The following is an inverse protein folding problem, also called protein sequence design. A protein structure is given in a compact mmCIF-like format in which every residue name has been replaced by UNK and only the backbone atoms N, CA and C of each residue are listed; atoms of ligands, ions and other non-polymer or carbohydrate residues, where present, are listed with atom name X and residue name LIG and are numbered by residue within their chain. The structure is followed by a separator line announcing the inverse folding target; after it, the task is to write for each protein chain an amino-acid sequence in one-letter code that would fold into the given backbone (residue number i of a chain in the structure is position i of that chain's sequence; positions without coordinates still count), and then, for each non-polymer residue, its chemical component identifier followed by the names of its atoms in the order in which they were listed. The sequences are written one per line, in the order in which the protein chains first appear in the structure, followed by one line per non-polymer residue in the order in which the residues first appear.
data_IF_082063676051
#
_entry.id   IF_082063676051
#
_cell.length_a   1.000
_cell.length_b   1.000
_cell.length_c   1.000
_cell.angle_alpha   90.00
_cell.angle_beta   90.00
_cell.angle_gamma   90.00
#
_symmetry.space_group_name_H-M   'P 1'
#
loop_
_entity.id
_entity.type
_entity.pdbx_description
1 polymer ?
#
# COMPACT_ATOMS: atom_id res chain seq x y z
N UNK A 1 -13.59 -20.07 22.61
CA UNK A 1 -11.92 -20.42 23.39
C UNK A 1 -11.44 -21.37 22.32
N UNK A 2 -11.93 -22.85 21.48
CA UNK A 2 -11.42 -23.73 21.13
C UNK A 2 -10.82 -24.00 19.58
N UNK A 3 -11.80 -22.33 18.86
CA UNK A 3 -11.04 -22.36 17.68
C UNK A 3 -9.93 -21.43 17.28
N UNK A 4 -9.84 -20.40 18.01
CA UNK A 4 -8.63 -19.72 18.24
C UNK A 4 -7.48 -20.35 18.36
N UNK A 5 -7.07 -21.43 19.27
CA UNK A 5 -6.00 -22.09 18.86
C UNK A 5 -5.56 -22.87 18.39
N UNK A 6 -7.10 -23.32 17.03
CA UNK A 6 -6.73 -23.97 15.85
C UNK A 6 -5.93 -23.64 14.91
N UNK A 7 -6.16 -22.24 14.82
CA UNK A 7 -5.29 -21.33 13.39
C UNK A 7 -3.96 -21.21 14.16
N UNK A 8 -3.81 -20.59 15.53
CA UNK A 8 -2.32 -20.47 16.09
C UNK A 8 -1.28 -21.52 16.06
N UNK A 9 -1.62 -22.91 16.01
CA UNK A 9 -1.18 -24.38 15.88
C UNK A 9 -0.60 -24.78 14.50
N UNK A 10 -1.35 -23.72 13.69
CA UNK A 10 -0.94 -25.01 12.17
C UNK A 10 0.20 -23.87 11.42
N UNK A 11 0.42 -22.61 11.79
CA UNK A 11 1.50 -21.84 11.29
C UNK A 11 2.45 -22.21 11.70
N UNK A 12 3.10 -22.88 12.87
CA UNK A 12 3.78 -22.65 13.85
C UNK A 12 5.14 -23.75 13.87
N UNK A 13 4.21 -25.22 12.67
CA UNK A 13 5.05 -26.42 13.03
C UNK A 13 5.90 -26.91 11.66
N UNK A 14 6.74 -26.13 11.19
CA UNK A 14 8.22 -26.12 10.05
C UNK A 14 9.67 -25.66 10.83
N UNK A 15 9.30 -26.12 12.14
CA UNK A 15 11.03 -26.30 12.92
C UNK A 15 11.93 -27.82 12.39
N UNK A 16 12.63 -27.54 11.45
CA UNK A 16 13.81 -28.06 11.16
C UNK A 16 14.57 -28.62 12.42
N UNK A 17 14.57 -29.91 12.83
CA UNK A 17 15.55 -30.55 14.04
C UNK A 17 17.15 -30.01 13.25
N UNK A 18 17.32 -29.09 13.81
CA UNK A 18 19.28 -29.10 14.01
C UNK A 18 19.33 -29.59 14.93
N UNK A 19 20.13 -31.02 14.50
CA UNK A 19 21.60 -31.69 14.61
C UNK A 19 22.74 -31.27 15.53
N UNK A 20 22.46 -30.91 16.81
CA UNK A 20 23.20 -30.63 17.59
C UNK A 20 24.39 -31.64 17.89
N UNK A 21 26.19 -31.50 17.32
CA UNK A 21 27.23 -32.52 17.16
C UNK A 21 27.82 -31.83 18.02
N UNK A 22 28.14 -31.69 19.12
CA UNK A 22 29.34 -31.10 20.35
C UNK A 22 30.47 -32.58 19.63
N UNK A 23 31.82 -32.35 19.39
CA UNK A 23 33.00 -32.80 19.64
C UNK A 23 34.27 -31.40 19.49
N UNK A 24 34.60 -31.14 21.24
CA UNK A 24 36.25 -31.24 21.65
C UNK A 24 36.95 -30.73 21.25
N UNK A 25 37.44 -29.88 21.58
CA UNK A 25 39.14 -29.76 21.84
C UNK A 25 40.23 -29.11 20.65
N UNK A 26 40.94 -27.66 20.74
CA UNK A 26 42.39 -27.97 20.71
C UNK A 26 42.23 -26.27 21.70
N UNK A 27 43.60 -26.50 22.54
CA UNK A 27 43.71 -25.17 22.87
C UNK A 27 45.90 -25.22 22.10
N UNK A 28 45.48 -24.00 22.18
CA UNK A 28 47.41 -23.30 21.56
C UNK A 28 47.33 -21.78 21.92
N UNK A 29 48.57 -21.59 23.35
CA UNK A 29 49.16 -20.42 23.29
C UNK A 29 50.17 -19.83 22.10
N UNK A 30 50.16 -19.09 21.89
CA UNK A 30 51.46 -18.78 20.32
C UNK A 30 51.62 -17.00 20.70
N UNK A 31 52.61 -16.52 21.60
CA UNK A 31 53.19 -15.22 21.57
C UNK A 31 54.09 -15.25 20.29
N UNK A 32 54.40 -13.48 19.81
CA UNK A 32 55.13 -13.16 18.51
C UNK A 32 55.04 -12.02 18.61
N UNK A 33 56.38 -11.56 18.85
CA UNK A 33 56.45 -9.89 19.04
C UNK A 33 57.06 -9.17 17.75
N UNK A 34 56.20 -8.37 17.27
CA UNK A 34 57.39 -6.76 16.76
C UNK A 34 57.78 -7.14 15.11
N UNK A 35 58.52 -6.08 14.37
CA UNK A 35 58.54 -4.86 14.87
C UNK A 35 57.84 -4.19 13.53
N UNK A 36 57.79 -2.45 13.92
CA UNK A 36 57.67 -1.31 13.75
C UNK A 36 58.00 -1.13 12.45
N UNK A 37 56.85 -0.54 11.46
CA UNK A 37 57.99 0.77 10.66
C UNK A 37 56.38 2.29 10.60
N UNK A 38 57.36 3.31 10.09
CA UNK A 38 56.24 4.56 10.67
C UNK A 38 55.35 5.11 9.37
N UNK A 39 54.84 6.08 9.47
CA UNK A 39 54.38 7.00 8.97
C UNK A 39 54.48 7.83 7.49
N UNK A 40 54.30 7.40 6.29
CA UNK A 40 54.80 8.66 5.25
C UNK A 40 53.12 9.20 5.06
N UNK A 41 53.69 10.59 5.27
CA UNK A 41 52.67 11.80 4.81
C UNK A 41 52.81 11.81 3.02
N UNK A 42 51.90 11.96 2.49
CA UNK A 42 51.74 12.61 1.00
C UNK A 42 50.58 13.35 0.71
N UNK A 43 50.00 14.34 0.73
CA UNK A 43 49.16 14.70 -0.19
C UNK A 43 49.31 15.08 -1.71
N UNK A 44 48.19 14.62 -2.44
CA UNK A 44 48.25 15.40 -3.80
C UNK A 44 47.36 16.30 -3.96
N UNK A 45 48.16 17.35 -4.34
CA UNK A 45 46.98 18.92 -4.44
C UNK A 45 45.85 18.40 -5.57
N UNK A 46 44.58 18.53 -6.36
CA UNK A 46 44.03 18.59 -6.57
C UNK A 46 43.89 19.91 -7.25
N UNK A 47 43.60 19.79 -8.75
CA UNK A 47 43.39 21.24 -9.42
C UNK A 47 42.37 21.91 -9.77
N UNK A 48 42.56 23.41 -9.40
CA UNK A 48 40.82 24.21 -9.42
C UNK A 48 40.57 24.21 -10.94
N UNK A 49 39.27 23.63 -10.68
CA UNK A 49 38.39 23.64 -12.27
C UNK A 49 37.49 25.00 -12.12
N UNK A 50 37.90 26.04 -13.17
CA UNK A 50 37.08 27.14 -13.17
C UNK A 50 35.96 26.04 -14.30
N UNK A 51 34.83 26.83 -14.12
CA UNK A 51 33.73 26.65 -14.95
C UNK A 51 33.67 27.75 -15.41
N UNK A 52 33.44 27.57 -16.61
CA UNK A 52 33.19 29.01 -17.89
C UNK A 52 32.67 27.81 -18.48
N UNK A 53 31.11 28.23 -18.98
CA UNK A 53 30.65 28.00 -20.41
C UNK A 53 29.39 27.99 -20.21
N UNK A 54 28.65 29.01 -20.95
CA UNK A 54 27.71 29.21 -22.09
C UNK A 54 26.39 27.86 -22.39
N UNK A 55 25.42 28.51 -21.99
CA UNK A 55 24.13 27.19 -22.53
C UNK A 55 24.11 27.59 -24.21
N UNK A 56 24.24 26.43 -25.07
CA UNK A 56 23.94 26.45 -26.42
C UNK A 56 23.30 25.51 -26.42
N UNK A 57 21.71 25.46 -27.03
CA UNK A 57 20.77 24.93 -27.30
C UNK A 57 21.05 23.65 -28.48
N UNK A 58 21.57 22.31 -28.13
CA UNK A 58 21.48 21.26 -29.42
C UNK A 58 20.22 20.57 -29.56
N UNK A 59 19.39 20.77 -30.67
CA UNK A 59 19.10 19.70 -30.71
C UNK A 59 19.54 18.24 -31.06
N UNK A 60 18.98 17.54 -30.17
CA UNK A 60 20.33 15.94 -31.34
C UNK A 60 19.24 14.90 -31.52
N UNK A 61 19.79 15.22 -33.33
CA UNK A 61 18.99 13.80 -33.82
C UNK A 61 19.48 12.94 -33.71
N UNK A 62 18.31 12.00 -33.59
CA UNK A 62 18.94 10.29 -32.96
C UNK A 62 18.74 9.76 -34.21
N UNK A 63 20.24 9.25 -34.90
CA UNK A 63 20.24 8.16 -35.78
C UNK A 63 20.10 7.19 -35.55
N UNK A 64 19.02 6.46 -36.33
CA UNK A 64 19.06 5.29 -36.26
C UNK A 64 19.87 4.29 -36.70
N UNK A 65 20.69 3.35 -36.75
CA UNK A 65 21.11 2.41 -37.04
C UNK A 65 20.27 1.39 -37.82
N UNK A 66 20.80 1.83 -39.29
CA UNK A 66 19.95 0.63 -40.65
C UNK A 66 20.68 -0.68 -40.57
N UNK A 67 20.50 -1.72 -40.58
CA UNK A 67 20.78 -3.32 -40.72
C UNK A 67 20.83 -2.74 -42.49
N UNK A 68 21.91 -3.51 -43.14
CA UNK A 68 22.46 -3.93 -44.62
C UNK A 68 21.29 -4.05 -45.65
N UNK A 69 19.93 -4.01 -44.89
CA UNK A 69 18.91 -4.09 -45.50
C UNK A 69 17.51 -2.70 -45.12
N UNK A 70 18.31 -1.85 -45.11
CA UNK A 70 17.41 -0.63 -44.55
C UNK A 70 16.70 -0.75 -43.48
N UNK A 71 16.41 -1.99 -43.13
CA UNK A 71 15.50 -2.06 -41.72
C UNK A 71 16.16 -1.64 -40.59
N UNK A 72 15.37 -1.29 -39.48
CA UNK A 72 15.68 -0.74 -38.07
C UNK A 72 16.06 -2.04 -37.23
N UNK A 73 17.19 -1.78 -36.34
CA UNK A 73 17.84 -3.11 -35.90
C UNK A 73 16.73 -3.94 -34.99
N UNK A 74 17.14 -5.25 -35.46
CA UNK A 74 15.39 -5.70 -34.72
C UNK A 74 14.78 -6.34 -35.89
N UNK A 75 14.24 -6.16 -37.18
CA UNK A 75 13.45 -5.98 -37.71
C UNK A 75 14.10 -6.94 -38.64
N UNK A 76 13.25 -8.26 -38.90
CA UNK A 76 13.18 -9.50 -39.85
C UNK A 76 12.02 -9.97 -40.72
N UNK A 77 12.60 -10.55 -41.71
CA UNK A 77 11.66 -10.72 -42.67
C UNK A 77 11.12 -12.31 -42.81
N UNK A 78 9.82 -12.51 -42.64
CA UNK A 78 9.47 -13.92 -42.67
C UNK A 78 9.58 -14.56 -44.19
N UNK A 79 9.71 -16.02 -43.73
CA UNK A 79 9.51 -16.26 -45.42
C UNK A 79 8.31 -16.41 -46.62
N UNK A 80 7.43 -15.59 -45.91
CA UNK A 80 5.98 -15.03 -46.82
C UNK A 80 6.64 -13.55 -46.97
N UNK A 81 7.62 -12.69 -46.48
CA UNK A 81 8.01 -10.99 -47.26
C UNK A 81 7.45 -10.54 -46.09
N UNK A 82 7.12 -11.01 -45.36
CA UNK A 82 6.67 -9.86 -44.42
C UNK A 82 7.02 -9.42 -43.15
N UNK A 83 7.20 -8.25 -42.72
CA UNK A 83 8.16 -7.49 -41.72
C UNK A 83 7.58 -8.05 -40.18
N UNK A 84 8.66 -8.51 -39.02
CA UNK A 84 8.96 -8.98 -37.84
C UNK A 84 9.65 -8.40 -36.73
N UNK A 85 9.03 -8.38 -35.64
CA UNK A 85 10.16 -7.87 -34.89
C UNK A 85 9.74 -8.49 -33.56
N UNK A 86 10.83 -9.55 -33.36
CA UNK A 86 11.00 -10.73 -32.43
C UNK A 86 9.84 -11.63 -31.99
N UNK A 87 9.54 -12.11 -33.29
CA UNK A 87 8.87 -13.20 -33.90
C UNK A 87 6.69 -12.09 -34.23
N UNK A 88 6.82 -10.89 -33.83
CA UNK A 88 5.69 -10.07 -33.45
C UNK A 88 5.32 -9.35 -35.14
N UNK A 89 4.42 -9.72 -35.97
CA UNK A 89 4.03 -9.21 -37.11
C UNK A 89 3.98 -7.50 -36.66
N UNK A 90 4.93 -6.88 -38.10
CA UNK A 90 5.30 -5.33 -37.63
C UNK A 90 4.05 -4.64 -38.28
N UNK A 91 2.88 -5.46 -38.49
CA UNK A 91 1.66 -4.49 -39.06
C UNK A 91 0.82 -4.05 -37.76
N UNK A 92 1.26 -4.36 -36.35
CA UNK A 92 1.19 -4.14 -35.56
C UNK A 92 0.95 -3.34 -34.57
N UNK A 93 2.76 -2.45 -35.05
CA UNK A 93 3.08 -1.37 -34.76
C UNK A 93 2.79 -0.15 -35.43
N UNK A 94 2.49 1.12 -34.60
CA UNK A 94 1.94 2.47 -35.25
C UNK A 94 3.16 2.72 -35.54
N UNK A 95 3.40 2.79 -36.61
CA UNK A 95 4.85 3.78 -36.95
C UNK A 95 4.87 4.87 -36.72
N UNK A 96 3.89 5.99 -36.27
CA UNK A 96 4.01 6.96 -35.46
C UNK A 96 2.27 7.32 -34.93
N UNK A 97 2.76 7.01 -33.37
CA UNK A 97 1.46 6.90 -32.59
C UNK A 97 1.09 7.99 -32.56
N UNK A 98 1.96 9.02 -31.82
CA UNK A 98 1.69 10.98 -31.75
C UNK A 98 1.26 11.41 -33.20
N UNK A 99 1.31 11.15 -34.17
CA UNK A 99 0.57 12.07 -35.65
C UNK A 99 -0.69 11.76 -35.42
N UNK A 100 -1.43 10.52 -34.89
CA UNK A 100 -3.12 10.83 -34.53
C UNK A 100 -3.43 12.06 -33.17
N UNK A 101 -2.52 12.75 -32.85
CA UNK A 101 -2.77 13.81 -32.40
C UNK A 101 -3.07 15.55 -32.95
N UNK A 102 -3.79 15.91 -33.46
CA UNK A 102 -3.63 16.95 -33.55
C UNK A 102 -3.38 18.32 -32.39
N UNK A 103 -2.76 19.38 -33.15
CA UNK A 103 -2.48 19.98 -31.47
C UNK A 103 -3.99 20.84 -31.12
N UNK A 104 -4.73 21.03 -32.47
CA UNK A 104 -5.96 21.32 -32.52
C UNK A 104 -7.06 20.84 -30.87
N UNK A 105 -6.80 19.53 -30.49
CA UNK A 105 -7.91 18.61 -29.99
C UNK A 105 -7.08 18.48 -28.35
N UNK A 106 -5.87 19.40 -27.98
CA UNK A 106 -5.34 19.83 -26.73
C UNK A 106 -6.17 21.06 -26.04
N UNK A 107 -7.10 21.90 -26.98
CA UNK A 107 -6.95 23.20 -26.46
C UNK A 107 -8.42 22.84 -25.38
N UNK A 108 -7.50 23.57 -23.78
CA UNK A 108 -8.33 23.94 -22.65
C UNK A 108 -9.12 25.01 -23.11
N UNK A 109 -10.46 24.98 -23.34
CA UNK A 109 -11.39 25.64 -23.06
C UNK A 109 -11.34 27.09 -21.82
N UNK A 110 -10.64 27.95 -22.14
CA UNK A 110 -10.95 29.58 -20.94
C UNK A 110 -12.18 29.55 -21.06
N UNK A 111 -12.63 29.39 -19.74
CA UNK A 111 -14.11 30.35 -19.40
C UNK A 111 -13.46 31.89 -19.51
N UNK A 112 -14.23 32.55 -20.04
CA UNK A 112 -14.64 33.83 -19.52
C UNK A 112 -15.37 34.07 -18.37
N UNK A 113 -14.79 35.20 -17.21
CA UNK A 113 -15.66 35.09 -16.12
C UNK A 113 -16.93 36.12 -16.19
N UNK A 114 -17.07 36.46 -14.76
CA UNK A 114 -18.06 37.60 -14.64
C UNK A 114 -17.28 37.96 -12.76
N UNK A 115 -17.86 39.44 -13.06
CA UNK A 115 -17.24 40.24 -11.69
C UNK A 115 -18.44 39.96 -10.93
N UNK A 116 -18.17 40.55 -9.66
CA UNK A 116 -18.76 41.12 -8.82
C UNK A 116 -20.24 41.81 -8.08
N UNK A 117 -20.49 40.95 -7.02
CA UNK A 117 -20.90 42.12 -5.91
C UNK A 117 -20.27 41.91 -4.21
N UNK A 118 -19.90 43.23 -3.89
CA UNK A 118 -19.87 43.19 -2.41
C UNK A 118 -20.94 43.94 -1.70
N UNK A 119 -21.16 42.95 -0.10
CA UNK A 119 -22.06 43.92 0.18
C UNK A 119 -21.40 43.65 2.13
N UNK A 120 -21.10 44.40 2.65
CA UNK A 120 -20.82 44.71 4.08
C UNK A 120 -22.53 45.50 4.37
N UNK A 121 -23.15 44.39 5.66
CA UNK A 121 -23.54 45.41 6.84
C UNK A 121 -23.42 44.47 8.26
N UNK A 122 -23.82 45.81 9.05
CA UNK A 122 -23.08 44.97 10.18
C UNK A 122 -23.92 44.66 11.28
N UNK A 123 -23.14 43.57 12.07
CA UNK A 123 -24.10 43.38 13.55
C UNK A 123 -24.91 44.31 14.44
N UNK A 124 -25.82 43.63 15.39
CA UNK A 124 -25.97 44.25 16.27
C UNK A 124 -25.81 42.90 17.34
N UNK A 125 -25.25 43.62 18.67
CA UNK A 125 -25.09 43.17 19.84
C UNK A 125 -26.43 42.67 20.88
N UNK A 126 -26.20 42.12 20.91
CA UNK A 126 -27.04 41.37 22.50
C UNK A 126 -26.35 40.42 23.51
N UNK A 127 -26.09 41.20 24.61
CA UNK A 127 -25.00 40.88 25.70
C UNK A 127 -26.00 40.29 26.53
N UNK A 128 -25.79 38.84 27.28
CA UNK A 128 -26.71 38.66 28.76
C UNK A 128 -26.31 37.25 29.38
N UNK A 129 -25.46 37.51 30.19
CA UNK A 129 -25.35 36.57 31.11
C UNK A 129 -24.85 34.88 31.23
N UNK A 130 -24.14 34.54 32.35
CA UNK A 130 -23.92 32.82 31.92
C UNK A 130 -24.61 31.95 33.16
N UNK A 131 -24.62 30.54 32.47
CA UNK A 131 -24.66 29.66 33.83
C UNK A 131 -23.67 28.93 33.65
N UNK A 132 -22.64 27.58 34.93
CA UNK A 132 -22.27 26.70 35.38
C UNK A 132 -21.66 26.18 34.31
N UNK A 133 -20.47 25.43 34.72
CA UNK A 133 -19.41 24.27 35.15
C UNK A 133 -20.45 23.18 35.55
N UNK A 134 -20.84 22.76 34.47
CA UNK A 134 -21.05 20.88 34.21
C UNK A 134 -19.80 19.90 33.49
N UNK A 135 -18.80 19.88 34.42
CA UNK A 135 -18.05 18.82 33.92
C UNK A 135 -18.41 17.74 33.56
N UNK A 136 -18.80 17.34 32.14
CA UNK A 136 -19.03 15.59 32.37
C UNK A 136 -18.30 15.73 31.11
N UNK A 137 -17.34 14.80 31.42
CA UNK A 137 -16.96 14.03 30.07
C UNK A 137 -17.65 13.25 29.55
N UNK A 138 -17.08 13.41 28.13
CA UNK A 138 -18.41 12.10 27.48
C UNK A 138 -17.14 10.99 27.32
N UNK A 139 -17.00 10.43 28.19
CA UNK A 139 -16.43 8.68 27.79
C UNK A 139 -17.46 8.14 26.90
N UNK A 140 -16.93 9.03 25.35
CA UNK A 140 -17.97 8.63 24.17
C UNK A 140 -16.91 7.32 24.22
N UNK A 141 -17.24 6.28 24.09
CA UNK A 141 -16.83 5.13 23.75
C UNK A 141 -17.05 5.38 22.02
N UNK A 142 -16.22 5.08 21.42
CA UNK A 142 -16.41 5.25 20.18
C UNK A 142 -17.69 3.73 19.48
N UNK A 143 -18.76 4.62 19.36
CA UNK A 143 -20.06 3.53 18.35
C UNK A 143 -19.44 3.18 17.13
N UNK A 144 -19.09 1.58 17.06
CA UNK A 144 -19.18 0.70 15.49
C UNK A 144 -19.45 1.22 14.59
N UNK A 145 -20.04 2.87 14.51
CA UNK A 145 -21.07 3.01 13.76
C UNK A 145 -20.14 4.62 13.03
N UNK A 146 -18.85 5.03 13.14
CA UNK A 146 -18.25 5.75 12.48
C UNK A 146 -17.09 5.35 11.43
N UNK A 147 -17.29 4.49 10.59
CA UNK A 147 -16.59 4.52 9.65
C UNK A 147 -15.96 5.30 8.63
N UNK A 148 -17.21 6.02 8.12
CA UNK A 148 -17.59 7.04 7.48
C UNK A 148 -16.27 7.89 7.34
N UNK A 149 -15.87 8.71 8.62
CA UNK A 149 -15.13 9.66 9.21
C UNK A 149 -13.76 8.96 8.36
N UNK A 150 -13.71 8.03 8.71
CA UNK A 150 -12.34 7.15 8.92
C UNK A 150 -11.65 7.31 7.20
N UNK A 151 -12.59 6.63 6.23
CA UNK A 151 -12.39 5.88 4.90
C UNK A 151 -13.73 6.35 4.10
N UNK A 152 -13.49 6.78 2.88
CA UNK A 152 -14.75 6.86 1.82
C UNK A 152 -15.13 5.71 0.89
N UNK A 153 -16.14 5.42 0.64
CA UNK A 153 -16.50 4.72 -0.29
C UNK A 153 -15.33 4.59 -1.82
N UNK A 154 -15.29 5.52 -2.08
CA UNK A 154 -14.38 5.99 -3.08
C UNK A 154 -12.77 5.03 -2.76
N UNK A 155 -11.99 5.36 -1.86
CA UNK A 155 -11.13 4.59 -0.71
C UNK A 155 -11.19 3.13 -0.92
N UNK A 156 -12.33 2.99 -0.25
CA UNK A 156 -12.58 1.44 -0.21
C UNK A 156 -12.33 0.66 -1.87
N UNK A 157 -13.47 1.30 -2.98
CA UNK A 157 -13.27 0.76 -4.16
C UNK A 157 -11.87 0.76 -4.94
N UNK A 158 -11.38 2.00 -4.80
CA UNK A 158 -9.51 1.51 -5.16
C UNK A 158 -9.13 0.43 -4.50
N UNK A 159 -9.06 0.71 -3.21
CA UNK A 159 -8.17 -0.24 -2.29
C UNK A 159 -8.84 -2.02 -2.76
N UNK A 160 -9.61 -2.01 -3.20
CA UNK A 160 -10.26 -3.24 -3.49
C UNK A 160 -9.73 -3.78 -4.84
N UNK A 161 -9.99 -2.53 -5.47
CA UNK A 161 -9.04 -2.44 -6.69
C UNK A 161 -7.87 -3.02 -6.68
N UNK A 162 -7.07 -1.97 -5.96
CA UNK A 162 -5.51 -2.26 -6.51
C UNK A 162 -5.38 -3.81 -5.84
N UNK A 163 -6.42 -4.42 -4.53
CA UNK A 163 -5.73 -5.75 -4.32
C UNK A 163 -6.17 -6.57 -5.24
N UNK A 164 -7.07 -6.78 -5.85
CA UNK A 164 -7.57 -7.50 -7.03
C UNK A 164 -6.73 -7.58 -8.62
N UNK A 165 -5.91 -6.52 -8.54
CA UNK A 165 -4.70 -6.49 -9.87
C UNK A 165 -3.67 -7.12 -9.29
N UNK A 166 -3.17 -6.47 -7.95
CA UNK A 166 -1.97 -7.27 -7.22
C UNK A 166 -2.56 -8.97 -7.51
N UNK A 167 -3.31 -9.24 -6.84
CA UNK A 167 -3.46 -10.46 -6.94
C UNK A 167 -3.87 -11.74 -8.13
N UNK A 168 -4.35 -10.48 -8.90
CA UNK A 168 -4.47 -11.17 -10.11
C UNK A 168 -2.83 -11.37 -11.14
N UNK A 169 -2.05 -10.51 -10.72
CA UNK A 169 -0.49 -10.64 -11.09
C UNK A 169 0.45 -12.11 -10.10
N UNK A 170 -0.36 -12.13 -8.86
CA UNK A 170 0.60 -13.12 -8.64
C UNK A 170 0.03 -14.72 -8.79
N UNK A 171 -1.57 -14.15 -9.24
CA UNK A 171 -2.08 -15.61 -9.74
C UNK A 171 -2.20 -15.86 -11.19
N UNK A 172 -1.11 -14.88 -12.05
CA UNK A 172 -1.42 -15.48 -13.35
C UNK A 172 -1.26 -16.90 -14.50
N UNK A 173 -0.28 -17.06 -13.25
CA UNK A 173 0.20 -18.10 -13.64
C UNK A 173 1.09 -18.97 -12.64
N UNK A 174 1.37 -20.34 -12.50
CA UNK A 174 1.76 -21.40 -11.44
C UNK A 174 2.74 -20.79 -10.80
N UNK A 175 3.99 -20.47 -11.94
CA UNK A 175 5.55 -20.31 -11.36
C UNK A 175 5.26 -18.84 -10.82
N UNK A 176 4.39 -17.64 -10.95
CA UNK A 176 4.28 -16.82 -9.85
C UNK A 176 3.88 -17.07 -8.69
N UNK A 177 2.56 -17.30 -8.63
CA UNK A 177 1.84 -18.02 -7.25
C UNK A 177 2.86 -18.59 -6.43
N UNK A 178 3.68 -19.80 -6.77
CA UNK A 178 4.73 -20.58 -6.14
C UNK A 178 5.87 -19.22 -4.99
N UNK A 179 5.96 -18.48 -6.10
CA UNK A 179 7.06 -17.58 -5.31
C UNK A 179 6.09 -16.15 -4.64
N UNK A 180 4.90 -16.02 -4.57
CA UNK A 180 4.39 -14.89 -4.20
C UNK A 180 3.30 -15.83 -3.32
N UNK A 181 3.36 -16.65 -2.08
CA UNK A 181 3.16 -16.93 -1.40
C UNK A 181 2.55 -16.32 -0.12
N UNK A 182 3.45 -15.56 -0.16
CA UNK A 182 3.23 -14.02 1.25
C UNK A 182 2.50 -13.53 1.11
N UNK A 183 2.99 -12.84 -0.37
CA UNK A 183 2.11 -11.24 -0.99
C UNK A 183 1.01 -11.80 -0.95
N UNK A 184 0.37 -12.71 -1.52
CA UNK A 184 -1.02 -13.74 -1.87
C UNK A 184 -1.67 -13.55 -0.39
N UNK A 185 -1.11 -14.26 0.20
CA UNK A 185 -1.74 -14.10 2.35
C UNK A 185 -1.95 -12.41 2.46
N UNK A 186 -0.82 -12.02 2.78
CA UNK A 186 -0.75 -10.73 2.77
C UNK A 186 -2.10 -9.55 2.05
N UNK A 187 -1.86 -9.90 0.90
CA UNK A 187 -2.93 -8.95 0.33
C UNK A 187 -4.20 -9.68 -0.04
N UNK A 188 -4.01 -11.05 0.63
CA UNK A 188 -5.96 -11.24 1.08
C UNK A 188 -6.54 -11.11 1.89
N UNK A 189 -5.55 -10.85 2.94
CA UNK A 189 -5.79 -10.54 4.42
C UNK A 189 -6.01 -9.05 4.36
N UNK A 190 -5.28 -7.71 3.61
CA UNK A 190 -5.87 -7.05 3.30
C UNK A 190 -7.43 -6.90 2.60
N UNK A 191 -7.62 -7.53 1.49
CA UNK A 191 -8.84 -7.67 1.25
C UNK A 191 -10.10 -8.06 2.28
N UNK A 192 -9.85 -8.67 3.18
CA UNK A 192 -10.72 -9.55 4.53
C UNK A 192 -10.98 -8.36 5.16
N UNK A 193 -9.65 -7.43 5.47
CA UNK A 193 -10.19 -6.19 6.49
C UNK A 193 -10.66 -5.07 5.67
N UNK A 194 -10.77 -4.88 4.10
CA UNK A 194 -11.48 -3.88 3.10
C UNK A 194 -12.61 -4.26 3.51
N UNK A 195 -12.95 -5.65 3.05
CA UNK A 195 -14.43 -6.05 2.94
C UNK A 195 -15.23 -5.67 4.35
N UNK A 196 -14.41 -6.30 5.15
CA UNK A 196 -15.16 -6.33 6.75
C UNK A 196 -15.31 -4.37 7.11
N UNK A 197 -15.09 -3.71 6.61
CA UNK A 197 -15.08 -2.24 7.29
C UNK A 197 -16.32 -1.67 6.30
N UNK A 198 -16.32 -1.98 4.44
CA UNK A 198 -16.70 -1.94 3.33
C UNK A 198 -18.39 -2.27 3.90
N UNK A 199 -18.97 -3.41 5.12
CA UNK A 199 -19.54 -4.03 5.20
C UNK A 199 -20.17 -3.34 6.47
N UNK A 200 -20.18 -2.27 7.53
CA UNK A 200 -19.90 -1.67 8.30
C UNK A 200 -20.16 0.11 8.07
N UNK A 201 -19.88 0.11 6.68
CA UNK A 201 -20.31 1.72 5.96
C UNK A 201 -21.55 1.97 6.05
N UNK A 202 -21.88 2.93 6.06
CA UNK A 202 -23.40 3.36 6.13
C UNK A 202 -23.46 3.62 4.30
N UNK A 203 -23.03 4.11 3.67
CA UNK A 203 -22.95 4.90 2.26
C UNK A 203 -23.16 3.31 1.46
N UNK A 204 -23.99 3.11 0.14
CA UNK A 204 -23.99 2.20 -0.62
C UNK A 204 -22.73 2.85 -1.59
N UNK A 205 -22.25 1.34 -2.28
CA UNK A 205 -21.38 1.31 -3.71
C UNK A 205 -21.34 0.12 -4.42
N UNK A 206 -21.02 -0.63 -5.24
CA UNK A 206 -20.78 -1.06 -6.19
C UNK A 206 -20.92 -2.50 -5.49
N UNK A 207 -20.27 -2.53 -4.74
CA UNK A 207 -19.67 -4.54 -4.51
C UNK A 207 -20.34 -4.69 -2.55
N UNK A 208 -21.15 -3.27 -2.61
CA UNK A 208 -20.94 -3.42 -0.41
C UNK A 208 -21.74 -4.97 -0.19
N UNK A 209 -23.19 -5.10 -1.02
CA UNK A 209 -23.99 -6.08 -0.94
C UNK A 209 -23.19 -7.63 -0.98
N UNK A 210 -22.09 -7.53 -1.45
CA UNK A 210 -21.05 -8.94 -1.70
C UNK A 210 -19.85 -8.44 -0.74
N UNK A 211 -19.71 -7.59 0.16
CA UNK A 211 -19.05 -6.94 1.05
C UNK A 211 -17.89 -8.39 1.54
N UNK A 212 -19.23 -9.36 2.20
CA UNK A 212 -18.60 -10.69 2.93
C UNK A 212 -18.52 -11.56 2.04
N UNK A 213 -18.93 -11.57 0.36
CA UNK A 213 -18.21 -12.71 -0.49
C UNK A 213 -16.95 -12.19 -0.53
N UNK A 214 -16.40 -10.96 -0.76
CA UNK A 214 -14.96 -10.80 -1.01
C UNK A 214 -14.29 -11.48 0.30
N UNK A 215 -14.64 -11.03 1.42
CA UNK A 215 -14.21 -11.45 2.70
C UNK A 215 -14.13 -12.77 2.74
N UNK A 216 -14.76 -13.61 1.97
CA UNK A 216 -14.81 -14.99 2.08
C UNK A 216 -13.89 -15.56 0.92
N UNK A 217 -13.75 -14.30 -0.31
CA UNK A 217 -12.68 -14.90 -1.10
C UNK A 217 -11.22 -14.94 -0.97
N UNK A 218 -10.81 -13.43 0.43
CA UNK A 218 -9.84 -13.47 0.59
C UNK A 218 -9.29 -14.50 1.92
N UNK A 219 -10.37 -14.86 2.28
CA UNK A 219 -9.81 -16.35 3.21
C UNK A 219 -9.73 -17.59 2.78
N UNK A 220 -10.21 -18.02 1.63
CA UNK A 220 -9.75 -19.12 0.91
C UNK A 220 -8.28 -18.75 0.26
N UNK A 221 -8.36 -17.71 -0.53
CA UNK A 221 -7.05 -16.91 -1.08
C UNK A 221 -6.35 -17.40 0.12
N UNK A 222 -5.79 -16.86 1.46
CA UNK A 222 -4.86 -17.08 2.35
C UNK A 222 -4.89 -18.51 2.63
N UNK A 223 -5.85 -19.75 2.84
CA UNK A 223 -5.91 -20.88 2.74
C UNK A 223 -5.13 -21.56 1.70
N UNK A 224 -5.35 -20.96 0.42
CA UNK A 224 -4.41 -21.62 -0.63
C UNK A 224 -3.40 -21.39 -0.54
N UNK A 225 -2.99 -20.14 -0.18
CA UNK A 225 -1.42 -19.55 -0.12
C UNK A 225 -0.52 -20.68 1.11
N UNK A 226 -1.13 -21.26 1.63
CA UNK A 226 -0.48 -21.96 2.83
C UNK A 226 1.03 -22.84 2.00
N UNK A 227 0.23 -23.59 0.85
CA UNK A 227 1.52 -24.40 -0.03
C UNK A 227 1.40 -24.20 -1.22
N UNK A 228 2.76 -24.29 -1.78
CA UNK A 228 2.76 -24.04 -3.40
C UNK A 228 2.27 -25.20 -3.97
N UNK A 229 1.84 -25.59 -5.15
CA UNK A 229 1.51 -26.63 -6.25
C UNK A 229 0.60 -26.05 -7.10
N UNK A 230 0.36 -27.05 -7.84
CA UNK A 230 -0.78 -26.91 -9.25
C UNK A 230 -2.24 -27.25 -8.54
N UNK A 231 -2.03 -27.70 -7.24
CA UNK A 231 -3.72 -28.00 -6.82
C UNK A 231 -4.08 -26.90 -6.24
N UNK A 232 -3.33 -26.44 -5.51
CA UNK A 232 -3.44 -25.05 -4.82
C UNK A 232 -3.69 -23.44 -5.80
N UNK A 233 -2.86 -23.91 -6.67
CA UNK A 233 -3.03 -22.78 -7.52
C UNK A 233 -4.44 -22.75 -8.19
N UNK A 234 -4.40 -24.02 -8.99
CA UNK A 234 -5.76 -24.28 -9.37
C UNK A 234 -7.15 -23.87 -8.59
N UNK A 235 -7.15 -23.86 -6.88
CA UNK A 235 -8.35 -23.88 -6.11
C UNK A 235 -8.40 -22.21 -5.79
N UNK A 236 -7.25 -21.76 -6.33
CA UNK A 236 -7.18 -20.41 -5.54
C UNK A 236 -7.81 -18.91 -7.20
N UNK A 237 -8.08 -19.61 -8.23
CA UNK A 237 -8.12 -19.05 -8.96
C UNK A 237 -9.86 -18.68 -9.30
N UNK A 238 -10.49 -20.07 -8.42
CA UNK A 238 -12.03 -19.79 -8.23
C UNK A 238 -12.26 -18.65 -7.27
N UNK A 239 -11.57 -18.01 -6.09
CA UNK A 239 -12.16 -16.84 -4.97
C UNK A 239 -11.62 -15.63 -6.21
N UNK A 240 -10.41 -16.15 -7.05
CA UNK A 240 -10.06 -14.58 -7.72
C UNK A 240 -10.81 -14.54 -8.76
N UNK A 241 -11.72 -15.33 -9.54
CA UNK A 241 -12.72 -15.16 -10.40
C UNK A 241 -13.90 -14.59 -9.84
N UNK A 242 -14.35 -14.80 -8.49
CA UNK A 242 -15.55 -14.22 -7.79
C UNK A 242 -15.05 -13.06 -7.69
N UNK A 243 -13.85 -12.47 -7.24
CA UNK A 243 -13.67 -11.51 -6.77
C UNK A 243 -13.85 -10.65 -7.89
N UNK A 244 -13.76 -11.01 -9.39
CA UNK A 244 -13.38 -10.31 -10.53
C UNK A 244 -15.14 -9.85 -11.03
N UNK A 245 -15.60 -11.15 -10.77
CA UNK A 245 -17.08 -10.82 -11.24
C UNK A 245 -17.54 -10.06 -9.70
N UNK A 246 -17.73 -9.91 -8.68
CA UNK A 246 -17.85 -9.09 -7.38
C UNK A 246 -17.91 -7.34 -8.11
N UNK A 247 -16.81 -7.54 -8.62
CA UNK A 247 -15.95 -5.87 -8.94
C UNK A 247 -16.44 -5.37 -10.18
N UNK A 248 -17.68 -6.79 -11.16
CA UNK A 248 -17.88 -6.53 -12.41
C UNK A 248 -19.22 -6.18 -12.59
N UNK A 249 -19.74 -6.52 -10.70
CA UNK A 249 -21.40 -5.97 -10.06
C UNK A 249 -21.97 -7.26 -10.41
N UNK A 250 -21.59 -8.34 -10.79
CA UNK A 250 -21.86 -9.73 -10.97
C UNK A 250 -22.78 -10.07 -10.15
N UNK A 251 -23.66 -10.65 -9.30
CA UNK A 251 -23.88 -11.64 -8.24
C UNK A 251 -23.31 -12.84 -8.27
N UNK A 252 -22.45 -13.26 -7.09
CA UNK A 252 -22.10 -14.30 -6.71
C UNK A 252 -22.67 -15.15 -5.90
N UNK A 253 -23.11 -16.13 -6.06
CA UNK A 253 -23.44 -16.65 -4.91
C UNK A 253 -22.35 -18.26 -4.43
N UNK A 254 -22.09 -18.21 -3.00
CA UNK A 254 -21.38 -19.38 -2.75
C UNK A 254 -22.31 -20.77 -2.72
N UNK A 255 -21.58 -21.73 -2.42
CA UNK A 255 -22.23 -23.28 -1.88
C UNK A 255 -21.88 -23.43 -0.72
N UNK A 256 -21.84 -22.27 0.20
CA UNK A 256 -21.64 -22.37 2.14
C UNK A 256 -22.46 -20.90 2.49
N UNK A 257 -22.81 -21.12 3.56
CA UNK A 257 -23.46 -19.90 4.43
C UNK A 257 -22.59 -19.25 4.86
N UNK A 258 -22.59 -17.73 4.65
CA UNK A 258 -21.46 -16.52 4.89
C UNK A 258 -22.12 -16.11 6.59
N UNK A 259 -21.12 -16.24 7.79
CA UNK A 259 -21.15 -15.74 8.82
C UNK A 259 -20.89 -14.57 8.58
N UNK A 260 -21.92 -13.68 9.28
CA UNK A 260 -21.77 -12.04 9.20
C UNK A 260 -21.86 -11.26 10.43
N UNK A 261 -21.35 -12.16 11.79
CA UNK A 261 -21.55 -11.64 12.60
C UNK A 261 -20.26 -11.72 13.08
N UNK A 262 -19.11 -12.12 12.51
CA UNK A 262 -17.72 -12.46 12.90
C UNK A 262 -16.97 -11.07 13.05
N UNK A 263 -16.66 -10.86 14.41
CA UNK A 263 -15.62 -9.96 14.81
C UNK A 263 -14.07 -9.99 13.90
N UNK A 264 -13.68 -8.53 13.50
CA UNK A 264 -12.15 -8.56 13.01
C UNK A 264 -11.18 -8.99 13.54
N UNK A 265 -11.11 -9.36 15.20
CA UNK A 265 -9.95 -9.97 15.94
C UNK A 265 -10.08 -11.64 15.19
N UNK A 266 -11.14 -11.60 14.92
CA UNK A 266 -10.93 -13.65 14.30
C UNK A 266 -10.77 -13.89 12.71
N UNK A 267 -11.40 -12.70 11.84
CA UNK A 267 -11.22 -12.59 10.35
C UNK A 267 -9.74 -12.12 9.68
N UNK A 268 -9.03 -11.61 10.70
CA UNK A 268 -7.87 -10.33 9.72
C UNK A 268 -6.86 -10.75 11.38
N UNK A 269 -5.58 -11.24 10.46
CA UNK A 269 -4.80 -11.71 11.15
C UNK A 269 -3.91 -10.18 11.22
N UNK A 270 -3.42 -10.02 12.35
CA UNK A 270 -2.41 -8.80 12.95
C UNK A 270 -1.30 -8.51 12.05
N UNK A 271 -0.37 -9.84 12.12
CA UNK A 271 0.76 -10.40 11.42
C UNK A 271 0.77 -9.51 9.69
N UNK A 272 -0.66 -10.15 9.13
CA UNK A 272 -1.16 -9.44 7.87
C UNK A 272 -0.89 -8.19 7.90
N UNK A 273 -1.77 -7.48 8.11
CA UNK A 273 -2.37 -5.75 7.93
C UNK A 273 -1.19 -5.43 8.07
N UNK A 274 0.03 -5.40 9.50
CA UNK A 274 0.85 -5.22 9.61
C UNK A 274 2.11 -4.70 8.09
N UNK A 275 2.09 -6.05 7.03
CA UNK A 275 2.26 -5.59 6.32
C UNK A 275 1.78 -4.63 4.51
N UNK A 276 0.64 -4.84 5.52
CA UNK A 276 -0.37 -3.51 4.43
C UNK A 276 -0.16 -1.68 5.33
N UNK A 277 -0.12 -1.93 6.16
CA UNK A 277 -0.03 -0.94 7.19
C UNK A 277 2.24 -0.56 6.42
N UNK A 278 3.02 -1.29 6.79
CA UNK A 278 4.01 -1.19 6.13
C UNK A 278 4.18 -0.61 4.68
N UNK A 279 3.81 -1.13 3.66
CA UNK A 279 3.29 -1.22 2.28
C UNK A 279 3.19 0.42 2.53
N UNK A 280 1.93 0.75 2.74
CA UNK A 280 1.23 2.06 2.56
C UNK A 280 2.33 3.41 3.23
N UNK A 281 2.70 2.77 4.40
CA UNK A 281 3.69 3.64 5.18
C UNK A 281 4.96 4.62 4.09
N UNK A 282 5.46 3.34 3.72
CA UNK A 282 6.22 3.08 3.03
C UNK A 282 6.44 4.21 1.87
N UNK A 283 5.40 3.63 0.93
CA UNK A 283 4.92 4.26 -0.20
C UNK A 283 4.63 5.98 -0.07
N UNK A 284 4.12 6.08 1.10
CA UNK A 284 4.26 7.82 1.82
C UNK A 284 5.39 8.15 2.16
N UNK A 285 6.37 7.93 2.62
CA UNK A 285 7.71 8.20 3.19
C UNK A 285 8.47 8.17 1.69
N UNK A 286 8.66 7.42 0.55
CA UNK A 286 9.53 7.40 -0.43
C UNK A 286 8.72 8.40 -1.30
N UNK A 287 7.43 8.57 -1.63
CA UNK A 287 6.65 8.97 -3.04
C UNK A 287 6.67 10.57 -2.47
N UNK A 288 6.27 11.04 -1.74
CA UNK A 288 6.11 12.19 -0.97
C UNK A 288 7.02 12.74 -0.20
N UNK A 289 7.90 13.77 -1.17
CA UNK A 289 9.01 14.07 -0.53
C UNK A 289 9.45 15.47 -0.54
N UNK A 290 8.29 16.06 -1.33
CA UNK A 290 8.36 17.47 -1.09
C UNK A 290 6.77 18.15 -1.58
N UNK A 291 6.10 19.56 -1.26
CA UNK A 291 5.13 19.91 -1.81
C UNK A 291 4.93 20.13 -2.41
N UNK A 292 5.80 19.72 -3.84
CA UNK A 292 5.04 19.53 -5.30
C UNK A 292 4.52 17.95 -5.72
N UNK A 293 5.47 17.38 -5.13
CA UNK A 293 5.06 15.81 -4.86
C UNK A 293 3.73 15.29 -4.15
N UNK A 294 3.21 16.45 -3.08
CA UNK A 294 2.41 16.06 -2.53
C UNK A 294 1.02 16.58 -3.00
N UNK A 295 0.81 17.41 -3.52
CA UNK A 295 -0.05 18.18 -5.10
C UNK A 295 -0.08 17.35 -5.72
N UNK A 296 0.96 17.00 -6.31
CA UNK A 296 0.79 15.71 -8.03
C UNK A 296 0.22 14.43 -7.41
N UNK A 297 0.68 14.26 -6.55
CA UNK A 297 0.13 12.48 -5.80
C UNK A 297 -1.18 12.53 -4.92
N UNK A 298 -1.37 13.83 -4.56
CA UNK A 298 -2.26 13.70 -3.02
C UNK A 298 -3.23 13.25 -3.29
N UNK A 299 -4.01 12.69 -4.28
CA UNK A 299 -4.92 11.58 -4.25
C UNK A 299 -4.61 10.19 -3.49
N UNK A 300 -3.55 9.74 -4.33
CA UNK A 300 -2.97 8.87 -3.83
C UNK A 300 -2.32 8.50 -2.39
N UNK A 301 -1.86 9.66 -2.04
CA UNK A 301 -1.68 9.63 -0.48
C UNK A 301 -2.66 10.12 0.48
N UNK A 302 -3.65 10.77 0.03
CA UNK A 302 -4.67 10.76 0.68
C UNK A 302 -5.58 9.23 1.35
N UNK A 303 -5.49 8.51 -0.07
CA UNK A 303 -5.86 6.93 0.27
C UNK A 303 -4.80 6.53 0.99
N UNK A 304 -3.65 6.11 1.10
CA UNK A 304 -2.37 5.64 1.89
C UNK A 304 -3.03 5.75 3.02
N UNK A 305 -3.06 7.05 3.47
CA UNK A 305 -3.28 7.40 4.93
C UNK A 305 -4.52 6.84 5.55
N UNK A 306 -5.81 7.14 4.66
CA UNK A 306 -6.94 6.70 4.75
C UNK A 306 -6.75 5.23 5.29
N UNK A 307 -5.80 4.23 4.75
CA UNK A 307 -5.71 3.23 4.80
C UNK A 307 -4.99 2.75 6.18
N UNK A 308 -3.61 3.80 6.50
CA UNK A 308 -3.51 3.16 7.41
C UNK A 308 -4.36 3.59 8.81
N UNK A 309 -5.03 4.82 8.79
CA UNK A 309 -6.04 4.93 9.79
C UNK A 309 -7.33 3.94 9.86
N UNK A 310 -7.54 3.44 8.89
CA UNK A 310 -8.36 2.10 8.69
C UNK A 310 -7.84 0.94 9.53
N UNK A 311 -6.61 0.61 9.32
CA UNK A 311 -6.57 -0.50 9.78
C UNK A 311 -5.49 -0.25 11.05
N UNK A 312 -5.50 1.15 11.44
CA UNK A 312 -5.20 1.89 12.82
C UNK A 312 -6.11 1.02 13.75
N UNK A 313 -7.38 1.69 13.20
CA UNK A 313 -8.82 1.05 13.74
C UNK A 313 -9.48 0.31 14.11
N UNK A 314 -8.69 -1.02 13.26
CA UNK A 314 -8.69 -2.29 13.06
C UNK A 314 -7.87 -3.09 14.30
N UNK A 315 -7.08 -2.54 14.54
CA UNK A 315 -5.95 -3.60 15.51
C UNK A 315 -6.50 -2.97 17.11
N UNK A 316 -6.74 -1.64 17.20
CA UNK A 316 -7.54 -1.43 18.13
C UNK A 316 -8.67 -1.96 18.98
N UNK A 317 -9.49 -2.48 17.69
CA UNK A 317 -10.89 -3.10 17.69
C UNK A 317 -10.78 -4.32 19.20
N UNK A 318 -12.00 -4.25 19.84
CA UNK A 318 -12.10 -4.91 20.90
C UNK A 318 -12.07 -6.77 20.66
N UNK A 319 -11.56 -7.34 21.60
CA UNK A 319 -10.78 -8.61 21.37
C UNK A 319 -9.83 -8.89 20.14
N UNK A 320 -9.06 -7.80 19.23
CA UNK A 320 -7.54 -7.75 19.00
C UNK A 320 -6.67 -8.45 19.89
N UNK A 321 -5.40 -9.29 19.81
CA UNK A 321 -4.89 -9.25 20.70
C UNK A 321 -4.06 -8.31 21.39
N UNK A 322 -4.08 -8.68 22.80
CA UNK A 322 -3.06 -7.15 23.38
C UNK A 322 -3.97 -5.74 23.49
N UNK A 323 -5.24 -5.95 23.26
CA UNK A 323 -6.03 -4.66 23.56
C UNK A 323 -6.48 -4.29 24.76
N UNK A 324 -6.88 -5.40 25.86
CA UNK A 324 -7.25 -4.89 27.22
C UNK A 324 -5.68 -4.75 27.80
N UNK A 325 -4.83 -4.29 27.44
CA UNK A 325 -3.25 -4.00 27.57
C UNK A 325 -3.58 -2.32 27.28
N UNK A 326 -2.86 -1.55 28.28
CA UNK A 326 -3.12 0.28 27.91
C UNK A 326 -2.72 0.30 27.43
N UNK A 327 -1.08 0.02 27.43
CA UNK A 327 0.06 0.24 26.64
C UNK A 327 -0.36 0.05 24.90
N UNK A 328 -0.86 -1.30 24.72
CA UNK A 328 -1.17 -1.29 22.85
C UNK A 328 -2.48 -0.29 22.92
N UNK A 329 -3.36 -0.39 23.39
CA UNK A 329 -4.09 0.52 23.14
C UNK A 329 -4.02 2.01 23.12
N UNK A 330 -3.19 2.32 24.09
CA UNK A 330 -2.50 4.12 23.29
C UNK A 330 -1.91 3.78 22.54
N UNK A 331 -1.03 3.06 21.98
CA UNK A 331 -0.44 2.82 21.26
C UNK A 331 -0.84 3.18 19.82
N UNK A 332 -1.76 1.75 19.53
CA UNK A 332 -3.22 1.86 18.42
C UNK A 332 -3.91 2.98 18.53
N UNK A 333 -4.15 3.10 19.23
CA UNK A 333 -5.12 4.53 19.19
C UNK A 333 -4.25 5.76 18.88
N UNK A 334 -3.16 5.98 19.12
CA UNK A 334 -2.57 7.11 19.06
C UNK A 334 -1.66 6.94 17.67
N UNK A 335 -1.61 5.50 17.04
CA UNK A 335 -1.44 5.54 15.26
C UNK A 335 -2.72 5.68 14.63
N UNK A 336 -3.95 5.42 15.03
CA UNK A 336 -4.80 5.43 13.98
C UNK A 336 -5.31 6.96 13.91
N UNK A 337 -5.05 8.11 15.61
CA UNK A 337 -5.22 9.36 15.56
C UNK A 337 -4.34 9.83 14.32
N UNK A 338 -2.88 9.88 14.86
CA UNK A 338 -1.86 10.47 13.65
C UNK A 338 -2.33 10.22 12.38
N UNK A 339 -2.34 8.97 11.98
CA UNK A 339 -2.75 8.28 10.43
C UNK A 339 -4.05 9.43 10.06
N UNK A 340 -5.33 9.53 10.85
CA UNK A 340 -5.95 10.54 10.11
C UNK A 340 -5.82 11.71 10.11
N UNK A 341 -5.18 12.57 11.11
CA UNK A 341 -4.53 13.76 10.84
C UNK A 341 -3.64 13.93 9.97
N UNK A 342 -2.44 13.27 9.45
CA UNK A 342 -1.94 13.19 7.98
C UNK A 342 -2.84 13.22 6.89
N UNK A 343 -4.03 12.58 6.74
CA UNK A 343 -4.88 12.46 5.91
C UNK A 343 -5.65 13.77 5.59
N UNK A 344 -5.67 14.57 6.65
CA UNK A 344 -6.09 15.96 6.97
C UNK A 344 -5.13 17.46 6.22
N UNK A 345 -3.74 17.25 6.69
CA UNK A 345 -2.85 17.28 6.53
C UNK A 345 -3.05 17.54 4.64
N UNK A 346 -2.70 16.22 4.33
CA UNK A 346 -2.80 15.90 2.79
C UNK A 346 -3.71 16.67 1.93
N UNK A 347 -4.94 16.40 2.85
CA UNK A 347 -6.16 17.14 2.04
C UNK A 347 -6.30 18.49 2.09
N UNK A 348 -5.26 19.43 2.99
CA UNK A 348 -5.01 20.70 2.99
C UNK A 348 -3.75 21.01 2.19
N UNK A 349 -2.93 20.33 1.52
CA UNK A 349 -1.86 20.59 0.73
C UNK A 349 -0.91 20.82 2.02
N UNK A 350 -0.94 20.71 3.40
CA UNK A 350 0.08 21.21 4.02
C UNK A 350 1.18 20.00 4.01
N UNK A 351 2.04 20.44 3.23
CA UNK A 351 3.72 19.16 3.59
C UNK A 351 4.27 19.12 4.98
N UNK A 352 4.33 20.54 5.50
CA UNK A 352 4.87 20.09 6.94
C UNK A 352 4.08 19.40 7.96
N UNK A 353 2.59 19.90 8.28
CA UNK A 353 2.16 19.06 9.00
C UNK A 353 2.07 17.50 8.70
N UNK A 354 2.20 17.05 7.39
CA UNK A 354 1.95 15.64 6.58
C UNK A 354 3.65 15.07 7.32
N UNK A 355 4.52 15.49 6.86
CA UNK A 355 6.38 15.56 7.75
C UNK A 355 6.00 14.99 8.96
N UNK A 356 5.35 15.88 9.79
CA UNK A 356 5.07 15.74 10.89
C UNK A 356 5.09 14.72 11.46
N UNK A 357 3.32 14.39 10.83
CA UNK A 357 2.29 13.08 11.16
C UNK A 357 3.57 12.01 10.87
N UNK A 358 4.10 11.81 9.79
CA UNK A 358 4.69 10.62 8.85
C UNK A 358 5.47 10.19 10.07
N UNK A 359 6.64 11.42 10.76
CA UNK A 359 7.34 10.55 11.31
C UNK A 359 7.09 10.29 13.49
N UNK A 360 5.75 10.90 13.59
CA UNK A 360 5.00 10.33 14.20
C UNK A 360 4.59 9.05 14.13
N UNK A 361 3.86 8.70 13.01
CA UNK A 361 3.33 7.36 13.05
C UNK A 361 4.51 6.57 12.73
N UNK A 362 5.74 6.42 12.32
CA UNK A 362 7.39 6.14 12.86
C UNK A 362 7.53 5.48 13.90
N UNK A 363 7.17 6.74 14.89
CA UNK A 363 7.70 6.64 16.31
C UNK A 363 6.57 5.73 16.87
N UNK A 364 5.26 5.65 16.37
CA UNK A 364 3.63 4.77 17.19
C UNK A 364 4.20 3.08 16.06
N UNK A 365 5.07 2.95 15.23
CA UNK A 365 5.76 1.74 14.83
C UNK A 365 6.80 1.13 15.80
N UNK A 366 7.44 1.66 16.06
CA UNK A 366 8.17 1.37 17.04
C UNK A 366 8.47 1.30 18.26
N UNK A 367 7.33 2.41 18.88
CA UNK A 367 7.09 2.33 19.94
C UNK A 367 5.89 0.62 20.82
N UNK A 368 5.37 0.40 19.87
CA UNK A 368 4.80 -0.90 19.67
C UNK A 368 5.23 -2.27 19.56
N UNK A 369 6.31 -1.71 18.47
CA UNK A 369 6.80 -2.91 18.20
C UNK A 369 7.75 -3.26 19.56
N UNK A 370 8.21 -2.73 20.07
CA UNK A 370 9.42 -2.49 21.26
C UNK A 370 8.73 -3.83 22.28
N UNK A 371 7.59 -3.89 22.67
CA UNK A 371 6.28 -4.11 23.35
C UNK A 371 5.41 -5.14 22.91
N UNK A 372 5.13 -5.12 22.28
CA UNK A 372 3.98 -6.46 21.49
C UNK A 372 4.08 -7.05 20.11
N UNK A 373 5.42 -6.72 19.41
CA UNK A 373 5.62 -7.45 18.72
C UNK A 373 5.79 -8.85 18.11
N UNK A 374 5.97 -9.84 19.46
CA UNK A 374 6.39 -11.18 19.46
C UNK A 374 5.05 -11.68 19.80
N UNK A 375 4.29 -10.91 20.08
CA UNK A 375 2.89 -11.49 20.77
C UNK A 375 1.55 -12.32 19.56
#
# INVERSE_FOLDING_TARGET
MDVILKRFNRNNRLAFPTLLICLAMITGCGTGTGPNVPPADNAPTQPVFTVENTVTEVVAEVEHSQNDNGLPDGVSVDESGNKQLDDIPYDIWFEKPLALVKPEDLRIQESTGLAAASNSTAVPSTTGQPPELNSTAPNKNPSADDWGSVISPTQLEEEVTRISISLGSYLNQLGSYNRSLGEISEESEALIATALVASQVNETFRWKEQAFVLADCGARLVAQSAEAGRASFKAAQVPLQQIHSVLNGEAVSLDHELDQSVKFSERVDRGAIMYRMESAFDWLAKNIDSEGKLKSEQKVAEREAAILAMLGKIIDSPGYPSTEESGYHEQAAGFFTTAAEMKTAIQSENFNQFRTHLDRLEKHCSDCHADYRFE
#
